data_IF_590396891255
#
_entry.id   IF_590396891255
#
_cell.length_a   1.000
_cell.length_b   1.000
_cell.length_c   1.000
_cell.angle_alpha   90.00
_cell.angle_beta   90.00
_cell.angle_gamma   90.00
#
_symmetry.space_group_name_H-M   'P 1'
#
loop_
_entity.id
_entity.type
_entity.pdbx_description
1 polymer ?
#
# COMPACT_ATOMS: atom_id res chain seq x y z
N UNK A 1 1.19 -18.68 22.75
CA UNK A 1 -0.31 -18.72 22.12
C UNK A 1 -0.23 -17.43 20.72
N UNK A 2 -0.75 -17.27 19.64
CA UNK A 2 -0.68 -16.35 18.93
C UNK A 2 -2.04 -15.50 19.04
N UNK A 3 -3.42 -16.68 20.00
CA UNK A 3 -4.32 -15.66 20.24
C UNK A 3 -4.44 -14.91 21.07
N UNK A 4 -3.51 -14.87 22.15
CA UNK A 4 -2.87 -14.26 23.50
C UNK A 4 -2.44 -13.03 22.96
N UNK A 5 -1.68 -12.49 21.56
CA UNK A 5 -1.23 -11.64 20.45
C UNK A 5 -2.19 -10.11 20.91
N UNK A 6 -1.57 -9.28 21.20
CA UNK A 6 -2.43 -7.97 20.65
C UNK A 6 -2.44 -7.42 19.38
N UNK A 7 -3.29 -6.84 18.82
CA UNK A 7 -3.33 -6.59 17.34
C UNK A 7 -2.11 -5.91 16.82
N UNK A 8 -1.52 -5.07 17.44
CA UNK A 8 -0.57 -4.66 16.78
C UNK A 8 0.58 -5.28 16.82
N UNK A 9 0.55 -6.01 18.16
CA UNK A 9 1.78 -7.76 17.64
C UNK A 9 1.42 -8.46 16.65
N UNK A 10 0.21 -8.62 16.23
CA UNK A 10 -0.36 -9.37 15.52
C UNK A 10 -0.06 -8.82 13.77
N UNK A 11 -0.21 -7.13 13.99
CA UNK A 11 -0.17 -6.18 12.16
C UNK A 11 1.33 -6.41 12.63
N UNK A 12 2.66 -6.34 13.16
CA UNK A 12 3.60 -5.99 13.19
C UNK A 12 4.12 -7.53 12.45
N UNK A 13 3.96 -8.85 13.65
CA UNK A 13 4.51 -9.97 12.90
C UNK A 13 3.83 -9.91 11.22
N UNK A 14 2.25 -10.09 10.95
CA UNK A 14 2.20 -10.43 9.50
C UNK A 14 2.91 -9.20 8.67
N UNK A 15 3.05 -7.87 8.63
CA UNK A 15 3.54 -6.99 7.68
C UNK A 15 5.05 -7.10 7.99
N UNK A 16 5.60 -7.99 8.49
CA UNK A 16 7.33 -8.27 8.80
C UNK A 16 7.84 -9.35 7.70
N UNK A 17 6.21 -10.32 7.94
CA UNK A 17 6.16 -11.56 7.72
C UNK A 17 5.99 -11.76 5.76
N UNK A 18 5.31 -10.59 5.17
CA UNK A 18 4.73 -10.53 4.36
C UNK A 18 6.07 -10.08 3.81
N UNK A 19 6.66 -9.33 4.13
CA UNK A 19 7.80 -8.47 3.13
C UNK A 19 9.03 -9.38 3.57
N UNK A 20 9.10 -9.87 4.15
CA UNK A 20 9.84 -10.76 4.16
C UNK A 20 9.82 -12.00 2.79
N UNK A 21 8.94 -12.89 2.90
CA UNK A 21 8.47 -13.94 2.12
C UNK A 21 8.28 -12.97 0.62
N UNK A 22 7.88 -12.19 0.09
CA UNK A 22 8.09 -10.94 -0.86
C UNK A 22 9.17 -11.62 -1.28
N UNK A 23 10.69 -10.64 -0.67
CA UNK A 23 11.71 -11.06 -0.38
C UNK A 23 12.51 -12.37 -0.82
N UNK A 24 12.11 -12.75 -0.29
CA UNK A 24 12.65 -14.35 -0.68
C UNK A 24 11.87 -14.63 -1.82
N UNK A 25 10.63 -14.94 -2.22
CA UNK A 25 10.18 -15.00 -3.98
C UNK A 25 10.89 -14.16 -4.71
N UNK A 26 11.10 -12.84 -4.58
CA UNK A 26 12.72 -12.28 -5.28
C UNK A 26 13.43 -12.87 -5.70
N UNK A 27 14.43 -12.97 -4.51
CA UNK A 27 15.56 -13.20 -4.70
C UNK A 27 16.00 -14.76 -5.14
N UNK A 28 14.77 -15.71 -4.82
CA UNK A 28 14.87 -17.14 -5.20
C UNK A 28 14.50 -17.42 -7.37
N UNK A 29 14.04 -16.14 -7.75
CA UNK A 29 13.52 -16.02 -8.98
C UNK A 29 14.25 -14.86 -9.61
N UNK A 30 15.44 -14.55 -9.41
CA UNK A 30 16.42 -13.82 -9.67
C UNK A 30 17.67 -14.38 -10.21
N UNK A 31 17.71 -13.55 -11.68
CA UNK A 31 16.87 -12.40 -12.34
C UNK A 31 15.31 -12.84 -12.82
N UNK A 32 15.06 -11.86 -12.35
CA UNK A 32 13.27 -11.93 -13.11
C UNK A 32 12.82 -11.68 -14.85
N UNK A 33 12.66 -12.62 -15.47
CA UNK A 33 12.05 -12.08 -16.71
C UNK A 33 11.56 -12.98 -17.42
N UNK A 34 10.07 -13.00 -17.60
CA UNK A 34 8.88 -13.78 -17.93
C UNK A 34 8.44 -12.88 -18.89
N UNK A 35 9.57 -13.35 -20.50
CA UNK A 35 8.77 -12.18 -21.72
C UNK A 35 7.70 -12.79 -22.06
N UNK A 36 6.91 -13.94 -21.86
CA UNK A 36 5.72 -14.26 -22.11
C UNK A 36 4.12 -13.28 -21.51
N UNK A 37 4.83 -12.50 -20.68
CA UNK A 37 3.82 -11.93 -19.87
C UNK A 37 3.37 -10.95 -20.35
N UNK A 38 2.16 -11.18 -20.48
CA UNK A 38 1.28 -10.02 -20.98
C UNK A 38 0.52 -8.99 -20.60
N UNK A 39 0.26 -9.10 -18.98
CA UNK A 39 -0.39 -8.44 -18.26
C UNK A 39 0.83 -7.62 -17.61
N UNK A 40 1.63 -7.95 -17.29
CA UNK A 40 3.02 -7.86 -16.29
C UNK A 40 4.14 -7.11 -16.88
N UNK A 41 5.15 -6.01 -16.79
CA UNK A 41 6.61 -6.45 -17.08
C UNK A 41 7.21 -7.46 -17.20
N UNK A 42 8.02 -7.56 -17.92
CA UNK A 42 8.92 -8.96 -18.42
C UNK A 42 9.57 -9.20 -16.80
N UNK A 43 10.17 -8.21 -16.29
CA UNK A 43 11.21 -8.25 -14.92
C UNK A 43 9.85 -8.09 -13.73
N UNK A 44 8.56 -8.18 -13.89
CA UNK A 44 7.94 -8.01 -12.77
C UNK A 44 7.91 -9.08 -11.87
N UNK A 45 8.15 -8.90 -10.53
CA UNK A 45 7.44 -9.94 -9.16
C UNK A 45 6.18 -10.87 -9.72
N UNK A 46 5.02 -10.18 -10.01
CA UNK A 46 3.95 -10.66 -10.64
C UNK A 46 3.74 -11.90 -11.34
N UNK A 47 4.90 -11.49 -12.35
CA UNK A 47 5.40 -12.78 -13.60
C UNK A 47 5.40 -14.29 -13.23
N UNK A 48 6.42 -13.95 -11.81
CA UNK A 48 6.27 -15.54 -10.82
C UNK A 48 4.95 -16.45 -11.20
N UNK A 49 4.84 -17.47 -11.78
CA UNK A 49 3.27 -18.01 -11.39
C UNK A 49 3.31 -18.73 -9.98
N UNK A 50 2.41 -18.54 -9.21
CA UNK A 50 1.86 -19.06 -7.93
C UNK A 50 2.29 -18.52 -6.58
N UNK A 51 3.26 -17.06 -6.96
CA UNK A 51 3.64 -16.25 -6.10
C UNK A 51 3.17 -15.91 -4.71
N UNK A 52 2.17 -15.20 -5.46
CA UNK A 52 0.95 -14.90 -4.15
C UNK A 52 0.30 -15.57 -3.61
N UNK A 53 -0.37 -16.79 -4.78
CA UNK A 53 -1.51 -17.83 -4.26
C UNK A 53 -1.39 -19.11 -4.04
N UNK A 54 0.00 -19.68 -4.11
CA UNK A 54 0.42 -21.01 -4.26
C UNK A 54 1.75 -21.65 -3.36
N UNK A 55 2.20 -20.51 -3.31
CA UNK A 55 3.61 -20.57 -2.47
C UNK A 55 3.04 -20.19 -0.89
N UNK A 56 3.36 -21.64 -0.02
CA UNK A 56 2.89 -21.32 1.10
C UNK A 56 4.14 -21.25 1.86
N UNK A 57 4.14 -20.93 3.34
CA UNK A 57 5.59 -20.48 4.29
C UNK A 57 4.97 -20.52 5.49
N UNK A 58 5.12 -21.46 6.39
CA UNK A 58 5.46 -22.04 7.57
C UNK A 58 5.05 -20.59 8.25
N UNK A 59 4.12 -20.85 9.57
CA UNK A 59 3.62 -19.94 10.25
C UNK A 59 3.16 -20.56 11.31
N UNK A 60 3.47 -19.73 12.53
CA UNK A 60 2.89 -19.84 14.07
C UNK A 60 0.92 -20.46 13.87
N UNK A 61 0.50 -20.36 13.09
CA UNK A 61 -0.88 -20.83 13.01
C UNK A 61 -0.78 -22.18 12.02
N UNK A 62 -0.87 -22.02 10.68
CA UNK A 62 -0.99 -22.66 9.90
C UNK A 62 -0.22 -22.16 8.26
N UNK A 63 0.21 -22.96 7.29
CA UNK A 63 0.85 -22.52 5.88
C UNK A 63 -0.25 -21.08 5.36
N UNK A 64 0.66 -20.28 5.25
CA UNK A 64 -0.21 -19.54 4.39
C UNK A 64 0.67 -18.73 3.18
N UNK A 65 -0.09 -17.82 2.69
CA UNK A 65 0.68 -17.13 0.90
C UNK A 65 0.23 -15.90 1.53
N UNK A 66 1.34 -14.95 0.37
CA UNK A 66 1.11 -13.59 0.59
C UNK A 66 -0.20 -13.22 0.71
N UNK A 67 -0.94 -13.51 -0.47
CA UNK A 67 -2.09 -13.23 -0.51
C UNK A 67 -3.42 -13.53 0.43
N UNK A 68 -2.99 -14.48 1.25
CA UNK A 68 -3.54 -14.47 2.33
C UNK A 68 -3.77 -14.10 3.44
N UNK A 69 -1.89 -13.48 3.33
CA UNK A 69 -1.68 -12.28 4.57
C UNK A 69 -2.72 -10.98 3.88
N UNK A 70 -2.20 -10.60 3.22
CA UNK A 70 -2.33 -9.20 2.36
C UNK A 70 -4.00 -8.85 2.10
N UNK A 71 -4.93 -10.25 1.70
CA UNK A 71 -6.34 -9.91 1.54
C UNK A 71 -7.16 -10.64 2.39
N UNK A 72 -6.43 -11.33 3.71
CA UNK A 72 -7.44 -12.18 4.30
C UNK A 72 -7.21 -12.03 5.70
N UNK A 73 -5.97 -11.57 6.21
CA UNK A 73 -5.38 -11.82 7.52
C UNK A 73 -5.62 -10.01 8.16
N UNK A 74 -4.67 -9.38 7.23
CA UNK A 74 -3.98 -7.97 8.02
C UNK A 74 -5.35 -6.85 8.00
N UNK A 75 -6.58 -7.04 6.83
CA UNK A 75 -7.55 -6.48 6.79
C UNK A 75 -8.63 -6.75 7.86
N UNK A 76 -8.49 -7.88 8.57
CA UNK A 76 -9.00 -8.17 9.79
C UNK A 76 -8.35 -7.36 11.32
N UNK A 77 -7.30 -7.05 10.92
CA UNK A 77 -6.30 -6.30 12.52
C UNK A 77 -6.26 -5.00 12.47
N UNK A 78 -7.35 -4.57 11.41
CA UNK A 78 -8.16 -3.08 11.45
C UNK A 78 -7.11 -1.84 11.70
N UNK A 79 -5.85 -1.76 10.78
CA UNK A 79 -5.66 -0.37 10.70
C UNK A 79 -5.11 -0.18 8.80
N UNK A 80 -6.17 1.15 8.57
CA UNK A 80 -5.90 1.77 7.38
C UNK A 80 -4.44 1.63 6.63
N UNK A 81 -3.53 2.03 7.41
CA UNK A 81 -2.28 2.45 7.06
C UNK A 81 -1.64 0.86 6.87
N UNK A 82 -1.76 0.12 6.78
CA UNK A 82 -1.37 -1.03 6.88
C UNK A 82 -0.73 -1.54 5.19
N UNK A 83 -1.58 -0.97 3.94
CA UNK A 83 -1.27 -1.18 2.99
C UNK A 83 0.26 -0.53 2.62
N UNK A 84 0.36 0.83 3.18
CA UNK A 84 1.44 1.17 3.35
C UNK A 84 2.77 0.66 3.36
N UNK A 85 2.89 -0.42 4.75
CA UNK A 85 3.52 -1.34 5.11
C UNK A 85 4.07 -2.50 4.08
N UNK A 86 2.84 -2.43 3.26
CA UNK A 86 3.52 -3.87 2.41
C UNK A 86 4.05 -3.67 1.26
N UNK A 87 5.21 -3.93 0.96
CA UNK A 87 6.12 -3.87 -0.55
C UNK A 87 5.90 -4.79 -1.15
N UNK A 88 5.34 -4.85 -2.30
CA UNK A 88 5.35 -5.83 -3.20
C UNK A 88 6.64 -6.34 -4.17
N UNK A 89 7.99 -5.52 -4.11
CA UNK A 89 8.76 -5.89 -4.44
C UNK A 89 8.62 -4.78 -6.03
N UNK A 90 7.59 -4.09 -6.17
CA UNK A 90 8.09 -3.13 -7.48
C UNK A 90 7.55 -1.93 -6.97
N UNK A 91 8.09 -1.20 -8.00
CA UNK A 91 8.28 0.40 -8.30
C UNK A 91 7.29 1.44 -7.85
N UNK A 92 5.81 0.89 -8.20
CA UNK A 92 5.17 1.54 -7.59
C UNK A 92 4.46 1.16 -6.37
N UNK A 93 4.84 -0.13 -5.69
CA UNK A 93 4.50 -0.52 -4.55
C UNK A 93 5.16 0.52 -3.36
N UNK A 94 4.81 0.44 -1.86
CA UNK A 94 5.20 1.59 -1.17
C UNK A 94 6.98 0.80 -0.88
N UNK A 95 7.25 1.64 -0.54
CA UNK A 95 8.60 1.36 -0.30
C UNK A 95 9.00 -0.05 0.63
N UNK A 96 10.30 -0.84 0.76
CA UNK A 96 10.70 -1.15 1.75
C UNK A 96 11.24 -0.68 3.57
N UNK A 97 10.56 -0.72 4.13
CA UNK A 97 11.00 -0.37 5.27
C UNK A 97 12.02 -0.95 5.73
N UNK A 98 13.24 0.29 5.99
CA UNK A 98 14.55 -0.18 6.51
C UNK A 98 14.93 -0.51 7.96
N UNK A 99 13.83 -0.77 8.26
CA UNK A 99 13.74 -1.20 9.94
C UNK A 99 12.28 -2.20 10.27
N UNK A 100 12.61 -3.18 10.64
CA UNK A 100 11.33 -4.01 11.39
C UNK A 100 10.17 -3.38 12.39
N UNK A 101 8.92 -3.55 11.88
CA UNK A 101 7.94 -3.17 12.64
C UNK A 101 7.76 -3.82 13.63
N UNK A 102 7.70 -3.17 14.60
CA UNK A 102 7.41 -3.33 16.19
C UNK A 102 6.07 -3.24 16.79
N UNK A 103 5.25 -3.93 17.60
CA UNK A 103 3.88 -3.69 17.97
C UNK A 103 3.53 -2.52 18.78
N UNK A 104 5.15 -1.72 19.61
CA UNK A 104 5.34 -0.16 20.48
C UNK A 104 5.19 0.49 19.40
N UNK A 105 5.46 0.65 18.06
CA UNK A 105 5.98 1.61 17.22
C UNK A 105 5.12 1.80 15.70
N UNK A 106 4.17 0.26 15.85
CA UNK A 106 3.95 -0.09 14.16
C UNK A 106 3.33 1.35 13.54
N UNK A 107 2.17 2.24 14.73
CA UNK A 107 1.57 3.21 13.90
C UNK A 107 2.17 4.05 13.98
N UNK A 108 3.02 5.17 14.32
CA UNK A 108 4.34 5.43 13.91
C UNK A 108 4.65 5.44 12.88
N UNK A 109 5.19 4.19 12.75
CA UNK A 109 5.81 3.51 11.43
C UNK A 109 4.89 3.85 10.24
N UNK A 110 3.56 2.59 10.80
CA UNK A 110 2.77 3.09 9.04
C UNK A 110 2.48 4.43 8.86
N UNK A 111 2.30 5.37 9.74
CA UNK A 111 2.04 6.56 9.19
C UNK A 111 3.52 7.31 8.36
N UNK A 112 4.26 6.87 8.99
CA UNK A 112 5.65 7.36 8.77
C UNK A 112 5.61 7.00 6.86
N UNK A 113 5.37 5.68 6.85
CA UNK A 113 5.06 4.86 5.74
C UNK A 113 4.40 5.85 4.44
N UNK A 114 3.15 5.74 4.94
CA UNK A 114 2.38 7.22 4.24
C UNK A 114 2.87 8.48 4.21
N UNK A 115 3.42 8.91 4.82
CA UNK A 115 3.65 10.07 4.58
C UNK A 115 5.38 9.88 3.67
N UNK A 116 5.45 9.12 3.32
CA UNK A 116 6.76 8.62 2.45
C UNK A 116 5.94 8.74 0.99
N UNK A 117 4.92 7.76 0.66
CA UNK A 117 4.50 6.97 -0.39
C UNK A 117 3.91 8.41 -0.68
N UNK A 118 2.71 8.90 0.27
CA UNK A 118 1.81 10.57 -0.68
C UNK A 118 3.19 11.48 -0.80
N UNK A 119 4.25 11.38 -0.57
CA UNK A 119 5.40 12.46 -0.98
C UNK A 119 5.90 12.53 -1.83
N UNK A 120 6.04 11.13 -2.69
CA UNK A 120 6.44 11.04 -3.38
C UNK A 120 5.60 11.30 -5.24
N UNK A 121 5.93 11.94 -5.63
CA UNK A 121 5.40 12.56 -6.98
C UNK A 121 5.13 11.44 -8.12
N UNK A 122 5.16 10.35 -8.50
CA UNK A 122 4.73 9.17 -8.83
C UNK A 122 3.40 9.07 -8.34
N UNK A 123 3.20 9.15 -6.96
CA UNK A 123 1.98 8.62 -6.42
C UNK A 123 0.95 9.60 -6.17
N UNK A 124 1.46 10.55 -5.92
CA UNK A 124 0.31 11.51 -5.51
C UNK A 124 1.25 13.19 -6.43
N UNK A 125 0.24 13.71 -7.91
CA UNK A 125 0.94 14.79 -7.69
C UNK A 125 -0.37 15.64 -8.33
N UNK A 126 -0.12 16.84 -9.20
CA UNK A 126 -0.33 17.70 -9.39
C UNK A 126 -0.56 17.80 -10.83
N UNK A 127 -1.44 17.81 -11.71
CA UNK A 127 -1.50 18.23 -13.66
C UNK A 127 -0.37 19.93 -13.42
N UNK A 128 0.30 20.16 -14.33
CA UNK A 128 0.51 21.64 -14.12
C UNK A 128 -0.55 22.95 -14.35
N UNK A 129 -1.78 22.00 -14.81
CA UNK A 129 -2.77 23.35 -15.02
C UNK A 129 -3.57 23.42 -13.87
N UNK A 130 -3.28 22.66 -12.95
CA UNK A 130 -3.94 22.69 -11.21
C UNK A 130 -4.79 21.18 -11.30
N UNK A 131 -5.83 21.24 -12.37
CA UNK A 131 -7.27 20.86 -12.20
C UNK A 131 -7.08 19.41 -12.24
N UNK A 132 -6.42 18.92 -12.21
CA UNK A 132 -6.02 17.20 -12.41
C UNK A 132 -5.25 16.82 -10.64
N UNK A 133 -5.65 15.79 -9.81
CA UNK A 133 -5.30 15.06 -8.96
C UNK A 133 -4.52 13.72 -9.29
N UNK A 134 -3.62 13.40 -9.95
CA UNK A 134 -3.14 12.10 -10.26
C UNK A 134 -2.64 11.85 -8.71
N UNK A 135 -3.31 10.38 -8.75
CA UNK A 135 -3.34 9.24 -7.05
C UNK A 135 -2.86 8.48 -7.81
N UNK A 136 -1.73 7.25 -7.40
CA UNK A 136 -1.18 6.22 -7.34
C UNK A 136 -2.92 4.81 -7.65
N UNK A 137 -3.00 4.01 -8.35
CA UNK A 137 -3.91 2.86 -8.05
C UNK A 137 -3.81 2.18 -6.74
N UNK A 138 -2.68 1.99 -6.07
CA UNK A 138 -2.50 1.75 -4.95
C UNK A 138 -3.45 1.64 -4.30
N UNK A 139 -3.95 3.16 -3.59
CA UNK A 139 -4.85 3.80 -2.90
C UNK A 139 -6.29 3.08 -3.37
N UNK A 140 -6.72 2.17 -4.70
CA UNK A 140 -7.47 1.49 -4.39
C UNK A 140 -8.04 0.96 -3.74
N UNK A 141 -6.63 -0.12 -3.14
CA UNK A 141 -6.73 -1.03 -2.19
C UNK A 141 -7.36 -0.76 -1.16
N UNK A 142 -7.27 0.86 -0.45
CA UNK A 142 -7.70 1.18 0.49
C UNK A 142 -9.28 0.56 0.99
N UNK A 143 -9.36 -0.35 1.78
CA UNK A 143 -10.16 -0.76 2.49
C UNK A 143 -10.99 -0.23 3.36
N UNK A 144 -12.42 -0.97 3.28
CA UNK A 144 -13.60 -0.15 4.55
C UNK A 144 -13.10 0.56 5.76
N UNK A 145 -11.87 -0.03 6.12
CA UNK A 145 -11.24 0.55 7.53
C UNK A 145 -10.78 1.94 7.10
N UNK A 146 -10.68 2.34 5.64
CA UNK A 146 -10.04 3.58 5.40
C UNK A 146 -10.92 4.77 5.50
N UNK A 147 -12.26 4.38 4.79
CA UNK A 147 -13.36 5.05 4.65
C UNK A 147 -14.06 5.67 6.27
N UNK A 148 -13.71 4.34 7.36
CA UNK A 148 -14.06 4.67 8.98
C UNK A 148 -13.40 5.37 8.98
N UNK A 149 -12.13 5.73 9.13
CA UNK A 149 -11.02 6.25 9.80
C UNK A 149 -10.70 8.14 9.11
N UNK A 150 -11.12 8.12 7.92
CA UNK A 150 -10.48 9.60 7.28
C UNK A 150 -12.22 10.44 6.78
N UNK A 151 -13.13 9.52 6.40
CA UNK A 151 -14.18 10.15 6.03
C UNK A 151 -14.62 11.04 7.14
N UNK A 152 -14.95 12.10 6.74
CA UNK A 152 -16.10 13.25 7.34
C UNK A 152 -16.92 13.40 7.02
N UNK A 153 -17.99 13.98 7.51
CA UNK A 153 -19.16 14.17 6.83
C UNK A 153 -19.23 15.87 6.20
N UNK A 154 -19.81 15.65 5.23
CA UNK A 154 -20.34 17.13 5.03
C UNK A 154 -19.02 17.84 4.57
N UNK A 155 -17.94 17.61 4.25
CA UNK A 155 -17.16 18.76 4.02
C UNK A 155 -16.34 19.11 2.54
N UNK A 156 -17.25 18.30 1.52
CA UNK A 156 -16.55 18.40 0.65
C UNK A 156 -17.97 18.19 -0.57
N UNK A 157 -18.71 19.31 -1.54
CA UNK A 157 -20.10 18.68 -2.47
C UNK A 157 -19.45 18.35 -2.93
N UNK A 158 -20.63 17.40 -3.66
CA UNK A 158 -20.17 16.33 -4.54
C UNK A 158 -19.33 15.24 -4.82
N UNK A 159 -18.46 15.05 -3.79
CA UNK A 159 -17.26 14.23 -3.68
C UNK A 159 -18.37 12.69 -2.51
N UNK A 160 -18.00 11.69 -2.97
CA UNK A 160 -18.08 10.55 -2.65
C UNK A 160 -17.65 10.09 -0.90
N UNK A 161 -17.88 8.92 -0.75
CA UNK A 161 -17.07 9.06 0.77
C UNK A 161 -15.81 8.19 0.99
N UNK A 162 -15.72 8.09 -0.11
CA UNK A 162 -13.95 7.49 -0.49
C UNK A 162 -13.26 8.28 -0.88
N UNK A 163 -13.54 9.31 -1.82
CA UNK A 163 -12.56 10.86 -2.31
C UNK A 163 -12.64 11.08 -0.83
N UNK A 164 -13.93 11.84 0.05
CA UNK A 164 -13.61 12.84 1.22
C UNK A 164 -12.51 12.14 1.46
N UNK A 165 -12.79 10.69 2.26
CA UNK A 165 -11.20 10.11 2.73
C UNK A 165 -10.29 10.22 2.18
N UNK A 166 -9.80 10.01 1.30
CA UNK A 166 -8.43 10.12 0.61
C UNK A 166 -8.11 11.99 0.36
N UNK A 167 -8.81 12.53 0.21
CA UNK A 167 -8.73 14.13 0.76
C UNK A 167 -8.58 14.04 1.74
N UNK A 168 -9.12 14.09 2.86
CA UNK A 168 -8.27 14.26 3.91
C UNK A 168 -6.79 13.26 4.99
N UNK A 169 -6.99 11.97 3.99
CA UNK A 169 -5.46 11.29 4.10
C UNK A 169 -4.67 12.51 3.91
N UNK A 170 -4.40 12.73 2.32
CA UNK A 170 -3.52 13.60 1.82
C UNK A 170 -2.92 14.75 2.38
N UNK A 171 -3.97 15.48 3.11
CA UNK A 171 -4.00 16.72 3.72
C UNK A 171 -3.22 16.74 4.88
N UNK A 172 -3.45 15.45 5.51
CA UNK A 172 -2.72 15.05 6.62
C UNK A 172 -1.24 14.22 6.57
N UNK A 173 -0.73 14.40 5.37
CA UNK A 173 0.41 14.01 5.01
C UNK A 173 1.51 14.37 4.31
N UNK A 174 0.40 15.30 3.78
CA UNK A 174 1.06 16.54 2.55
C UNK A 174 1.67 17.72 3.12
N UNK A 175 0.71 18.00 4.51
CA UNK A 175 0.79 19.10 4.89
C UNK A 175 0.18 20.12 3.99
N UNK A 176 0.48 21.26 3.54
CA UNK A 176 -0.32 22.59 3.00
C UNK A 176 0.12 22.22 1.06
N UNK A 177 0.76 21.27 0.05
CA UNK A 177 1.09 21.20 -0.66
C UNK A 177 0.07 21.14 -1.67
N UNK A 178 -1.46 20.36 -0.98
CA UNK A 178 -2.99 20.14 -1.60
C UNK A 178 -3.30 20.75 -1.07
N UNK A 179 -3.28 21.73 -0.08
CA UNK A 179 -4.48 22.71 0.90
C UNK A 179 -5.40 22.73 0.10
N UNK A 180 -4.77 24.35 -0.92
CA UNK A 180 -5.53 25.70 -1.67
C UNK A 180 -6.80 23.93 -2.89
N UNK A 181 -6.15 23.17 -3.37
CA UNK A 181 -6.94 22.41 -4.05
C UNK A 181 -7.94 22.03 -3.96
N UNK A 182 -7.60 21.31 -2.56
CA UNK A 182 -8.29 19.91 -2.15
C UNK A 182 -9.85 21.04 -1.32
N UNK A 183 -9.21 21.92 -0.51
CA UNK A 183 -10.24 23.03 0.13
C UNK A 183 -11.25 23.81 -1.03
N UNK A 184 -10.75 24.09 -2.09
CA UNK A 184 -11.61 24.36 -3.24
C UNK A 184 -12.22 23.43 -3.85
N UNK A 185 -12.13 21.97 -4.01
CA UNK A 185 -12.68 21.09 -4.29
C UNK A 185 -13.26 21.12 -5.98
N UNK A 186 -12.09 21.90 -6.94
CA UNK A 186 -12.72 22.45 -8.13
C UNK A 186 -11.78 21.51 -8.86
N UNK A 187 -11.08 20.22 -9.21
CA UNK A 187 -10.09 19.61 -9.39
C UNK A 187 -11.12 17.94 -9.99
N UNK A 188 -10.53 17.40 -10.92
CA UNK A 188 -10.41 15.58 -11.24
C UNK A 188 -9.43 15.07 -10.26
N UNK A 189 -9.95 14.06 -9.87
CA UNK A 189 -9.30 12.80 -9.73
C UNK A 189 -8.88 11.55 -10.57
N UNK A 190 -7.76 11.79 -11.29
CA UNK A 190 -6.89 11.13 -12.00
C UNK A 190 -6.26 9.72 -11.26
N UNK A 191 -6.68 8.48 -11.69
CA UNK A 191 -5.90 6.72 -11.20
C UNK A 191 -4.47 7.24 -12.11
N UNK A 192 -3.43 6.93 -11.59
CA UNK A 192 -2.26 6.55 -12.52
C UNK A 192 -1.91 4.96 -12.06
N UNK A 193 -2.05 4.54 -13.47
CA UNK A 193 -1.47 3.19 -13.04
C UNK A 193 0.10 2.97 -12.36
N UNK A 194 0.17 1.97 -11.59
CA UNK A 194 1.24 1.56 -10.63
C UNK A 194 2.37 0.82 -11.53
N UNK A 195 3.50 1.34 -11.39
CA UNK A 195 4.80 0.69 -11.92
C UNK A 195 4.97 -0.37 -11.40
N UNK A 196 4.52 -1.61 -12.16
CA UNK A 196 4.58 -3.01 -11.77
C UNK A 196 6.19 -3.89 -11.54
N UNK A 197 6.95 -3.24 -12.46
CA UNK A 197 8.58 -3.34 -12.94
C UNK A 197 9.23 -3.56 -11.09
N UNK A 198 9.90 -4.40 -11.66
CA UNK A 198 10.75 -4.75 -10.25
C UNK A 198 11.39 -3.56 -9.15
N UNK A 199 11.27 -3.17 -8.33
CA UNK A 199 12.40 -2.03 -7.51
C UNK A 199 13.87 -2.40 -7.49
N UNK A 200 14.30 -3.05 -8.78
CA UNK A 200 15.96 -3.19 -8.49
C UNK A 200 16.66 -2.03 -9.60
N UNK A 201 18.13 -1.84 -8.95
CA UNK A 201 18.88 -1.03 -9.20
C UNK A 201 19.57 -0.85 -11.29
N UNK A 202 18.78 -1.70 -12.10
CA UNK A 202 19.15 -1.81 -13.15
C UNK A 202 18.31 -1.35 -14.04
#
# INVERSE_FOLDING_TARGET
DYNTWSLDRKRAFWINAYNAFVLTVVIDNYPINNVKSLQYPSNSPKTIEGAWTDVEFDSPMDDVTLSRIEHGILPKLGNPYTIFGLCNGTKGSPELSGQVYRPETIDAQLETAATKFLGDEKNLSLSEDGGTLMISEEMRTASRTFVSRFYKSNQYARRDKYEVALMNLILKHTGDKYQDVITKNHFNIKWVERDWSLNDVL
#
